data_IF_346809905191
#
_entry.id   IF_346809905191
#
_cell.length_a   1.000
_cell.length_b   1.000
_cell.length_c   1.000
_cell.angle_alpha   90.00
_cell.angle_beta   90.00
_cell.angle_gamma   90.00
#
_symmetry.space_group_name_H-M   'P 1'
#
loop_
_entity.id
_entity.type
_entity.pdbx_description
1 polymer ?
#
# COMPACT_ATOMS: atom_id res chain seq x y z
N UNK A 1 4.37 -6.40 12.64
CA UNK A 1 3.63 -4.87 12.78
C UNK A 1 2.03 -4.71 12.21
N UNK A 2 0.92 -4.76 13.13
CA UNK A 2 -0.46 -5.37 12.96
C UNK A 2 -1.06 -4.16 12.27
N UNK A 3 -2.42 -4.61 11.58
CA UNK A 3 -2.45 -3.36 10.42
C UNK A 3 -3.10 -1.73 10.77
N UNK A 4 -3.27 -1.92 12.16
CA UNK A 4 -3.65 -0.43 12.99
C UNK A 4 -2.32 0.21 13.33
N UNK A 5 -1.20 -0.32 12.92
CA UNK A 5 0.01 0.71 13.53
C UNK A 5 0.63 0.85 11.89
N UNK A 6 -0.17 0.47 10.69
CA UNK A 6 0.85 0.92 10.05
C UNK A 6 0.61 2.79 9.93
N UNK A 7 1.57 3.12 9.31
CA UNK A 7 1.44 4.81 8.71
C UNK A 7 0.80 5.13 7.67
N UNK A 8 0.03 6.25 7.78
CA UNK A 8 -0.76 6.00 6.08
C UNK A 8 -0.43 6.49 5.13
N UNK A 9 1.16 6.41 4.84
CA UNK A 9 1.83 6.06 3.64
C UNK A 9 3.23 5.50 3.94
N UNK A 10 3.44 4.16 2.86
CA UNK A 10 4.46 3.18 3.33
C UNK A 10 5.39 3.15 1.97
N UNK A 11 7.06 3.04 2.98
CA UNK A 11 8.08 3.55 2.66
C UNK A 11 8.11 1.46 1.51
N UNK A 12 8.85 1.98 0.29
CA UNK A 12 9.05 0.13 -0.20
C UNK A 12 9.29 -0.53 0.55
N UNK A 13 10.16 -0.29 2.02
CA UNK A 13 10.25 -1.46 2.82
C UNK A 13 9.16 -2.00 3.43
N UNK A 14 8.36 -1.24 3.47
CA UNK A 14 7.16 -1.76 4.64
C UNK A 14 6.50 -2.58 3.35
N UNK A 15 6.36 -1.95 2.45
CA UNK A 15 5.42 -2.43 1.43
C UNK A 15 5.70 -3.62 1.03
N UNK A 16 6.57 -4.04 1.14
CA UNK A 16 7.62 -5.24 1.04
C UNK A 16 7.35 -6.08 1.62
N UNK A 17 7.49 -5.74 3.44
CA UNK A 17 6.34 -6.79 4.37
C UNK A 17 5.23 -7.43 4.24
N UNK A 18 4.38 -6.05 3.99
CA UNK A 18 2.96 -6.58 3.46
C UNK A 18 2.57 -7.26 2.28
N UNK A 19 3.22 -6.69 1.13
CA UNK A 19 3.13 -7.70 0.13
C UNK A 19 3.94 -8.88 -0.25
N UNK A 20 4.75 -9.06 0.32
CA UNK A 20 5.67 -10.20 0.39
C UNK A 20 6.36 -10.23 -1.03
N UNK A 21 6.37 -9.24 -1.72
CA UNK A 21 7.34 -9.01 -2.95
C UNK A 21 8.62 -8.48 -2.66
N UNK A 22 9.44 -9.27 -3.93
CA UNK A 22 10.66 -8.14 -3.93
C UNK A 22 10.80 -6.84 -4.33
N UNK A 23 11.94 -6.09 -3.82
CA UNK A 23 12.15 -4.97 -3.87
C UNK A 23 11.74 -4.27 -5.65
N UNK A 24 12.65 -5.12 -6.80
CA UNK A 24 12.52 -5.09 -7.82
C UNK A 24 10.60 -5.27 -8.66
N UNK A 25 10.07 -5.97 -8.15
CA UNK A 25 8.60 -6.32 -8.30
C UNK A 25 8.15 -5.18 -7.96
N UNK A 26 8.41 -4.44 -6.54
CA UNK A 26 7.52 -3.29 -6.04
C UNK A 26 7.67 -1.66 -6.72
N UNK A 27 9.12 -1.88 -7.47
CA UNK A 27 9.35 -0.28 -8.56
C UNK A 27 8.15 -1.02 -9.53
N UNK A 28 8.66 -2.39 -10.09
CA UNK A 28 7.90 -2.42 -11.75
C UNK A 28 6.34 -2.04 -11.69
N UNK A 29 5.82 -2.91 -10.27
CA UNK A 29 4.37 -2.62 -10.20
C UNK A 29 3.73 -0.79 -9.73
N UNK A 30 4.86 -0.28 -8.99
CA UNK A 30 4.60 1.01 -8.91
C UNK A 30 4.89 2.06 -10.17
N UNK A 31 5.54 1.75 -10.71
CA UNK A 31 5.98 2.01 -12.20
C UNK A 31 4.17 2.03 -13.27
N UNK A 32 3.93 0.38 -13.13
CA UNK A 32 3.10 -0.29 -13.82
C UNK A 32 1.48 0.86 -13.54
N UNK A 33 1.66 1.03 -12.06
CA UNK A 33 0.28 2.18 -11.81
C UNK A 33 0.48 3.40 -12.44
N UNK A 34 1.88 4.43 -12.39
CA UNK A 34 1.92 5.18 -13.15
C UNK A 34 1.73 5.42 -14.56
N UNK A 35 2.38 4.40 -15.20
CA UNK A 35 2.20 4.50 -16.95
C UNK A 35 0.87 4.47 -17.18
N UNK A 36 0.09 3.79 -16.14
CA UNK A 36 -1.43 3.19 -16.76
C UNK A 36 -2.18 3.90 -16.32
N UNK A 37 -1.63 5.26 -15.74
CA UNK A 37 -3.27 6.31 -15.08
C UNK A 37 -4.06 5.30 -13.84
N UNK A 38 -3.16 4.79 -12.58
CA UNK A 38 -3.74 3.99 -11.89
C UNK A 38 -4.55 2.82 -12.24
N UNK A 39 -4.41 1.85 -13.44
CA UNK A 39 -5.46 0.94 -14.04
C UNK A 39 -4.84 -0.26 -13.32
N UNK A 40 -3.69 -0.58 -13.35
CA UNK A 40 -3.17 -1.83 -13.43
C UNK A 40 -1.91 -1.11 -12.49
N UNK A 41 -0.84 -2.26 -11.66
CA UNK A 41 0.10 -2.05 -10.48
C UNK A 41 -0.36 -1.86 -8.98
N UNK A 42 1.45 -1.51 -8.11
CA UNK A 42 0.78 -0.95 -6.71
C UNK A 42 0.44 0.78 -6.51
N UNK A 43 -0.69 1.12 -6.18
CA UNK A 43 -0.46 2.20 -6.12
C UNK A 43 0.37 3.19 -5.67
N UNK A 44 0.87 4.29 -5.99
CA UNK A 44 1.79 5.11 -5.68
C UNK A 44 1.69 6.52 -5.77
N UNK A 45 2.10 7.31 -4.97
CA UNK A 45 1.82 8.89 -4.70
C UNK A 45 3.31 9.19 -4.63
N UNK A 46 4.07 10.25 -5.54
CA UNK A 46 5.12 10.78 -6.10
C UNK A 46 5.37 12.38 -4.89
N UNK A 47 5.94 12.33 -3.93
CA UNK A 47 6.04 13.67 -3.48
C UNK A 47 8.03 14.08 -4.02
N UNK A 48 7.91 15.00 -4.84
CA UNK A 48 9.15 15.55 -5.30
C UNK A 48 9.46 14.50 -5.97
N UNK A 49 10.92 13.86 -5.48
CA UNK A 49 11.74 12.63 -5.49
C UNK A 49 11.42 11.13 -5.21
N UNK A 50 10.07 11.22 -3.77
CA UNK A 50 10.05 10.30 -3.31
C UNK A 50 8.76 9.33 -3.55
N UNK A 51 8.86 8.56 -3.13
CA UNK A 51 7.44 7.59 -3.94
C UNK A 51 7.18 6.98 -2.28
N UNK A 52 5.56 6.50 -2.34
CA UNK A 52 5.26 6.34 -1.32
C UNK A 52 4.10 5.81 -1.31
N UNK A 53 3.61 4.07 -0.65
CA UNK A 53 2.17 3.80 -1.07
C UNK A 53 1.42 4.12 -0.29
N UNK A 54 0.28 4.57 -0.27
CA UNK A 54 -0.63 4.95 0.58
C UNK A 54 -1.17 3.17 0.91
N UNK A 55 -1.44 3.26 2.56
CA UNK A 55 -1.62 2.26 2.86
C UNK A 55 -3.18 2.02 2.73
N UNK A 56 -4.21 2.59 2.90
CA UNK A 56 -5.60 2.31 2.81
C UNK A 56 -5.41 1.64 1.16
N UNK A 57 -4.45 2.78 0.21
CA UNK A 57 -5.01 1.86 -1.57
C UNK A 57 -4.27 0.56 -1.33
N UNK A 58 -3.81 -0.16 -1.13
CA UNK A 58 -3.15 -1.35 -1.05
C UNK A 58 -4.07 -1.96 -0.37
N UNK A 59 -4.49 -1.80 0.88
CA UNK A 59 -5.07 -2.62 1.94
C UNK A 59 -6.67 -2.71 0.83
N UNK A 60 -7.34 -1.82 0.12
CA UNK A 60 -8.41 -1.43 -0.48
C UNK A 60 -8.20 -2.96 -1.79
N UNK A 61 -7.05 -3.19 -2.32
CA UNK A 61 -6.58 -3.43 -3.66
C UNK A 61 -6.98 -5.30 -3.04
N UNK A 62 -6.50 -5.72 -1.98
CA UNK A 62 -6.46 -7.00 -1.06
C UNK A 62 -8.17 -6.75 -0.76
N UNK A 63 -9.04 -6.42 -1.05
CA UNK A 63 -10.52 -6.61 -0.04
C UNK A 63 -10.25 -6.39 1.30
N UNK A 64 -9.59 -5.66 1.64
CA UNK A 64 -9.03 -5.59 3.14
C UNK A 64 -9.90 -4.03 3.67
N UNK A 65 -11.15 -3.60 4.14
CA UNK A 65 -11.05 -2.93 4.41
C UNK A 65 -10.62 -2.30 6.04
N UNK A 66 -10.31 -1.12 6.34
CA UNK A 66 -9.22 -0.93 7.34
C UNK A 66 -10.86 -0.69 8.66
N UNK A 67 -11.47 -0.91 8.11
CA UNK A 67 -13.18 -1.04 9.03
C UNK A 67 -13.05 -2.07 9.77
N UNK A 68 -12.97 -3.27 8.87
CA UNK A 68 -13.08 -4.78 8.97
C UNK A 68 -12.14 -5.45 10.14
N UNK A 69 -10.92 -4.55 10.90
CA UNK A 69 -10.52 -4.87 11.45
C UNK A 69 -9.95 -4.09 12.83
N UNK A 70 -11.14 -3.18 12.89
CA UNK A 70 -11.33 -1.72 13.99
C UNK A 70 -12.20 -2.78 14.56
N UNK A 71 -12.53 -4.12 15.41
CA UNK A 71 -13.06 -5.16 15.49
C UNK A 71 -14.18 -4.26 16.99
N UNK A 72 -15.27 -4.46 16.57
CA UNK A 72 -16.63 -4.26 17.75
C UNK A 72 -15.94 -4.30 18.93
N UNK A 73 -15.44 -3.32 19.71
CA UNK A 73 -15.65 -3.53 21.11
C UNK A 73 -15.85 -2.16 21.52
N UNK A 74 -17.46 -1.96 21.15
CA UNK A 74 -18.00 -1.05 22.15
C UNK A 74 -18.80 -1.94 22.62
N UNK A 75 -18.64 -2.15 24.23
CA UNK A 75 -20.11 -2.39 24.34
C UNK A 75 -19.98 -2.21 26.37
#
# INVERSE_FOLDING_TARGET
MRLEDLPPFLRVEQAQELTQLGRSQLYEQTRLWRETGGKEGIPVVRFGRCLRIPTAALLRMALIDAEDLGGTDAA
#
